data_IF_286056311286
#
_entry.id   IF_286056311286
#
_cell.length_a   1.000
_cell.length_b   1.000
_cell.length_c   1.000
_cell.angle_alpha   90.00
_cell.angle_beta   90.00
_cell.angle_gamma   90.00
#
_symmetry.space_group_name_H-M   'P 1'
#
loop_
_entity.id
_entity.type
_entity.pdbx_description
1 polymer ?
#
# COMPACT_ATOMS: atom_id res chain seq x y z
N UNK A 1 -0.73 -69.76 16.18
CA UNK A 1 -1.33 -68.49 16.57
C UNK A 1 -0.13 -67.26 16.56
N UNK A 2 -0.07 -66.45 15.75
CA UNK A 2 1.13 -65.76 15.32
C UNK A 2 0.43 -64.13 15.52
N UNK A 3 0.22 -63.94 16.35
CA UNK A 3 -0.27 -62.04 16.43
C UNK A 3 0.69 -61.10 15.42
N UNK A 4 -0.04 -60.53 14.31
CA UNK A 4 0.56 -59.59 13.43
C UNK A 4 0.26 -58.15 14.45
N UNK A 5 0.84 -57.25 14.96
CA UNK A 5 0.69 -56.00 15.54
C UNK A 5 0.74 -55.12 14.63
N UNK A 6 -0.39 -54.69 14.47
CA UNK A 6 -0.64 -53.49 13.09
C UNK A 6 -0.18 -52.38 14.13
N UNK A 7 0.98 -51.88 14.08
CA UNK A 7 1.26 -50.46 14.59
C UNK A 7 1.24 -49.22 13.65
N UNK A 8 -0.20 -48.61 13.88
CA UNK A 8 -0.83 -47.42 13.11
C UNK A 8 0.31 -46.21 13.63
N UNK A 9 1.05 -45.47 12.99
CA UNK A 9 1.08 -44.48 12.62
C UNK A 9 0.37 -43.15 12.64
N UNK A 10 -0.56 -42.48 13.43
CA UNK A 10 -1.29 -41.39 13.71
C UNK A 10 0.13 -40.36 13.38
N UNK A 11 0.35 -39.89 12.26
CA UNK A 11 0.85 -38.67 11.64
C UNK A 11 -0.04 -37.72 12.42
N UNK A 12 0.46 -37.02 13.80
CA UNK A 12 -0.47 -35.47 14.19
C UNK A 12 -0.19 -34.68 12.87
N UNK A 13 -0.80 -34.43 12.04
CA UNK A 13 -0.61 -32.91 11.19
C UNK A 13 -0.95 -31.85 12.32
N UNK A 14 -0.13 -30.81 12.57
CA UNK A 14 -0.22 -30.32 13.44
C UNK A 14 -1.05 -28.94 12.50
N UNK A 15 -2.39 -29.05 12.70
CA UNK A 15 -3.37 -27.70 12.37
C UNK A 15 -2.24 -26.29 12.88
N UNK A 16 -1.43 -25.50 12.06
CA UNK A 16 -1.40 -24.28 12.23
C UNK A 16 -2.20 -23.51 12.02
N UNK A 17 -3.45 -23.40 12.60
CA UNK A 17 -4.37 -21.92 12.52
C UNK A 17 -3.50 -21.22 13.55
N UNK A 18 -2.69 -20.57 12.64
CA UNK A 18 -1.54 -19.27 12.67
C UNK A 18 -2.76 -17.68 12.97
N UNK A 19 -3.51 -17.32 13.68
CA UNK A 19 -4.06 -16.62 13.42
C UNK A 19 -4.65 -14.98 13.22
N UNK A 20 -5.30 -14.48 12.51
CA UNK A 20 -5.32 -13.44 11.91
C UNK A 20 -4.84 -12.33 12.20
N UNK A 21 -3.79 -11.52 11.45
CA UNK A 21 -3.39 -10.38 11.51
C UNK A 21 -4.01 -9.11 10.64
N UNK A 22 -4.28 -7.86 11.45
CA UNK A 22 -5.15 -6.62 11.54
C UNK A 22 -6.62 -7.26 11.07
N UNK A 23 -6.94 -6.68 12.10
CA UNK A 23 -9.34 -6.55 12.17
C UNK A 23 -9.12 -5.56 11.28
N UNK A 24 -9.89 -6.21 10.02
CA UNK A 24 -10.77 -5.19 9.60
C UNK A 24 -11.62 -4.18 10.67
N UNK A 25 -11.47 -3.06 10.18
CA UNK A 25 -11.83 -1.97 11.35
C UNK A 25 -11.97 -0.86 10.52
N UNK A 26 -13.59 0.02 11.15
CA UNK A 26 -13.14 1.59 10.14
C UNK A 26 -12.39 2.48 10.85
N UNK A 27 -11.93 3.26 10.31
CA UNK A 27 -10.97 4.61 10.60
C UNK A 27 -11.57 4.91 11.50
N UNK A 28 -10.33 5.13 12.68
CA UNK A 28 -10.59 6.08 14.53
C UNK A 28 -10.83 7.21 14.44
N UNK A 29 -10.03 7.70 13.17
CA UNK A 29 -10.15 9.46 12.93
C UNK A 29 -10.42 9.96 11.69
N UNK A 30 -10.69 11.18 11.38
CA UNK A 30 -11.04 11.59 10.11
C UNK A 30 -9.85 12.13 9.92
N UNK A 31 -8.98 13.12 10.53
CA UNK A 31 -7.43 13.58 9.97
C UNK A 31 -6.28 12.82 11.20
N UNK A 32 -5.58 12.88 10.22
CA UNK A 32 -4.16 12.85 10.98
C UNK A 32 -3.79 13.91 11.64
N UNK A 33 -3.27 14.53 12.76
CA UNK A 33 -3.20 15.41 13.68
C UNK A 33 -1.32 15.59 14.05
N UNK A 34 -1.10 14.28 14.11
CA UNK A 34 0.35 14.35 15.02
C UNK A 34 1.59 14.77 13.91
N UNK A 35 2.56 15.10 14.32
CA UNK A 35 3.96 14.72 14.15
C UNK A 35 5.05 13.77 13.74
N UNK A 36 5.39 13.91 13.04
CA UNK A 36 5.61 12.38 12.25
C UNK A 36 6.86 11.88 13.29
N UNK A 37 6.71 10.84 13.76
CA UNK A 37 7.94 10.93 14.62
C UNK A 37 9.08 9.58 13.75
N UNK A 38 9.71 8.90 14.47
CA UNK A 38 10.70 7.67 13.58
C UNK A 38 9.68 6.50 13.80
N UNK A 39 9.91 5.79 12.45
CA UNK A 39 9.01 4.95 12.31
C UNK A 39 10.10 4.08 12.28
N UNK A 40 9.59 2.58 13.09
CA UNK A 40 10.11 1.14 13.12
C UNK A 40 9.47 0.14 12.62
N UNK A 41 9.73 -0.47 12.39
CA UNK A 41 9.55 -1.46 11.32
C UNK A 41 10.28 -2.89 11.58
N UNK A 42 9.06 -4.09 12.22
CA UNK A 42 9.05 -5.35 12.54
C UNK A 42 8.96 -6.54 11.42
N UNK A 43 9.84 -7.67 11.17
CA UNK A 43 8.96 -8.50 9.94
C UNK A 43 8.07 -9.27 11.16
N UNK A 44 7.23 -9.68 10.57
CA UNK A 44 6.08 -10.98 11.16
C UNK A 44 5.49 -12.06 9.74
N UNK A 45 5.20 -13.26 10.18
CA UNK A 45 4.82 -14.28 9.60
C UNK A 45 5.48 -14.91 8.38
N UNK A 46 7.09 -15.05 9.37
CA UNK A 46 8.05 -15.82 8.76
C UNK A 46 8.58 -15.03 7.14
N UNK A 47 8.91 -13.88 7.44
CA UNK A 47 9.57 -12.82 6.55
C UNK A 47 8.75 -12.53 5.18
N UNK A 48 7.13 -12.80 5.54
CA UNK A 48 6.09 -12.52 4.60
C UNK A 48 5.73 -10.46 4.35
N UNK A 49 5.63 -10.39 5.91
CA UNK A 49 5.70 -8.59 5.56
C UNK A 49 6.18 -8.20 6.94
N UNK A 50 6.36 -6.48 7.11
CA UNK A 50 6.74 -6.11 7.93
C UNK A 50 5.59 -5.33 8.28
N UNK A 51 5.27 -5.26 10.17
CA UNK A 51 4.27 -4.21 10.45
C UNK A 51 5.58 -2.92 10.78
N UNK A 52 5.13 -1.57 10.59
CA UNK A 52 5.64 -0.65 10.97
C UNK A 52 5.23 0.10 12.04
N UNK A 53 5.99 0.84 12.98
CA UNK A 53 5.36 1.37 14.21
C UNK A 53 5.62 2.80 14.23
N UNK A 54 4.84 4.46 14.47
CA UNK A 54 5.19 4.90 15.18
C UNK A 54 5.94 4.98 16.50
N UNK A 55 7.02 5.46 16.92
CA UNK A 55 7.52 5.85 18.37
C UNK A 55 7.32 7.09 18.75
N UNK A 56 6.02 7.28 19.83
CA UNK A 56 5.94 8.40 20.29
C UNK A 56 6.87 8.85 21.34
N UNK A 57 6.76 10.52 22.27
CA UNK A 57 7.61 10.78 22.99
C UNK A 57 8.02 9.42 23.95
N UNK A 58 6.62 8.84 24.51
CA UNK A 58 6.44 8.23 25.34
C UNK A 58 7.06 6.53 25.38
N UNK A 59 7.56 6.16 23.65
CA UNK A 59 8.14 5.08 23.88
C UNK A 59 7.14 4.31 23.61
N UNK A 60 5.52 4.84 23.09
CA UNK A 60 4.71 4.09 22.52
C UNK A 60 4.43 3.82 21.19
N UNK A 61 4.25 2.33 20.80
CA UNK A 61 3.98 1.91 19.97
C UNK A 61 3.35 1.78 18.90
N UNK A 62 2.74 3.00 18.18
CA UNK A 62 1.56 2.51 17.27
C UNK A 62 1.90 2.25 15.90
N UNK A 63 0.95 1.27 15.47
CA UNK A 63 0.90 0.79 14.25
C UNK A 63 0.48 2.19 12.98
N UNK A 64 1.40 1.67 12.12
CA UNK A 64 0.70 3.04 11.14
C UNK A 64 1.19 2.69 9.39
N UNK A 65 1.51 1.67 9.61
CA UNK A 65 1.30 0.77 8.14
C UNK A 65 1.90 -0.26 8.38
N UNK A 66 1.66 -1.36 7.62
CA UNK A 66 2.22 -2.44 6.90
C UNK A 66 2.84 -2.78 5.51
N UNK A 67 4.10 -3.23 5.53
CA UNK A 67 4.42 -3.18 4.03
C UNK A 67 5.34 -4.93 3.77
N UNK A 68 5.64 -4.83 2.57
CA UNK A 68 6.33 -5.91 1.88
C UNK A 68 6.77 -5.53 0.28
N UNK A 69 8.33 -6.78 0.20
CA UNK A 69 9.03 -6.47 -1.14
C UNK A 69 8.64 -7.50 -1.61
N UNK A 70 8.32 -7.06 -3.43
CA UNK A 70 8.37 -8.02 -4.27
C UNK A 70 9.85 -8.20 -4.69
N UNK A 71 11.28 -9.41 -4.23
CA UNK A 71 12.31 -9.47 -5.14
C UNK A 71 12.67 -10.01 -5.51
N UNK A 72 14.32 -10.53 -6.21
CA UNK A 72 14.74 -11.19 -7.11
C UNK A 72 14.11 -11.43 -8.60
N UNK A 73 14.62 -12.30 -8.99
CA UNK A 73 14.22 -12.62 -10.61
C UNK A 73 12.76 -12.74 -10.56
N UNK A 74 11.89 -12.17 -11.36
CA UNK A 74 10.56 -12.49 -11.88
C UNK A 74 10.05 -11.64 -13.27
N UNK A 75 8.55 -11.81 -13.36
CA UNK A 75 8.41 -11.16 -13.88
C UNK A 75 7.99 -9.59 -14.31
N UNK A 76 8.22 -9.37 -12.40
CA UNK A 76 8.17 -7.78 -11.99
C UNK A 76 9.50 -7.41 -12.09
N UNK A 77 10.42 -7.48 -10.82
CA UNK A 77 11.54 -7.46 -11.01
C UNK A 77 12.72 -7.97 -11.53
N UNK A 78 13.14 -7.61 -13.06
CA UNK A 78 13.31 -8.13 -14.02
C UNK A 78 14.88 -8.40 -13.71
N UNK A 79 15.39 -8.02 -12.98
CA UNK A 79 17.00 -8.51 -12.88
C UNK A 79 17.26 -8.74 -11.10
N UNK A 80 18.70 -9.07 -10.30
CA UNK A 80 19.08 -9.19 -9.29
C UNK A 80 19.84 -8.36 -8.83
N UNK A 81 19.71 -7.61 -7.43
CA UNK A 81 20.80 -7.03 -6.92
C UNK A 81 19.96 -6.79 -5.40
N UNK A 82 21.24 -6.17 -4.67
CA UNK A 82 20.80 -5.97 -3.38
C UNK A 82 19.91 -4.53 -3.26
N UNK A 83 18.97 -4.86 -2.88
CA UNK A 83 18.06 -3.33 -2.54
C UNK A 83 17.13 -3.56 -4.02
N UNK A 84 17.07 -4.22 -4.88
CA UNK A 84 16.49 -4.20 -6.33
C UNK A 84 14.75 -5.03 -6.05
N UNK A 85 14.00 -4.13 -5.97
CA UNK A 85 12.58 -4.32 -5.83
C UNK A 85 11.66 -3.75 -6.44
N UNK A 86 10.12 -4.22 -5.82
CA UNK A 86 8.81 -3.21 -5.56
C UNK A 86 8.70 -3.22 -4.12
N UNK A 87 8.56 -2.24 -3.31
CA UNK A 87 7.98 -2.11 -2.00
C UNK A 87 6.65 -1.39 -2.36
N UNK A 88 5.68 -2.12 -1.52
CA UNK A 88 4.62 -2.00 -1.22
C UNK A 88 4.10 -1.70 0.38
N UNK A 89 3.99 -0.37 0.32
CA UNK A 89 3.48 0.09 1.79
C UNK A 89 2.15 0.95 2.13
N UNK A 90 1.46 -0.14 2.75
CA UNK A 90 -0.32 0.08 3.60
C UNK A 90 0.35 0.94 3.98
N UNK A 91 -0.29 2.51 3.81
CA UNK A 91 -0.46 3.77 4.95
C UNK A 91 -1.66 3.93 5.79
N UNK A 92 -1.90 3.63 6.75
CA UNK A 92 -3.02 4.02 7.62
C UNK A 92 -2.30 4.73 9.18
N UNK A 93 -1.59 5.63 9.14
CA UNK A 93 -1.27 6.54 10.01
C UNK A 93 -2.00 7.54 11.16
N UNK A 94 -1.85 7.00 12.18
CA UNK A 94 -2.90 7.69 13.63
C UNK A 94 -4.23 6.85 13.34
N UNK A 95 -4.36 5.55 12.48
CA UNK A 95 -5.79 5.17 12.19
C UNK A 95 -6.76 6.20 11.45
N UNK A 96 -5.95 7.14 11.12
CA UNK A 96 -7.01 8.58 10.28
C UNK A 96 -7.33 7.99 8.96
N UNK A 97 -8.72 8.73 8.66
CA UNK A 97 -8.65 8.24 7.26
C UNK A 97 -8.20 9.18 6.14
N UNK A 98 -7.69 10.38 6.43
CA UNK A 98 -6.91 11.21 5.61
C UNK A 98 -5.62 10.30 5.04
N UNK A 99 -5.04 9.26 5.71
CA UNK A 99 -3.70 8.54 5.52
C UNK A 99 -4.08 7.42 4.84
N UNK A 100 -4.82 6.87 5.01
CA UNK A 100 -5.07 5.50 4.44
C UNK A 100 -4.97 5.50 2.43
N UNK A 101 -3.80 5.31 2.48
CA UNK A 101 -2.66 5.27 1.24
C UNK A 101 -2.03 3.62 0.85
N UNK A 102 -1.48 3.78 -0.65
CA UNK A 102 -0.97 3.17 -0.52
C UNK A 102 0.41 3.46 -1.33
N UNK A 103 1.53 3.58 -0.66
CA UNK A 103 3.14 3.84 -1.67
C UNK A 103 3.53 2.83 -2.63
N UNK A 104 3.76 2.93 -3.26
CA UNK A 104 4.74 1.65 -4.40
C UNK A 104 6.37 2.63 -4.48
N UNK A 105 7.10 1.56 -4.31
CA UNK A 105 8.59 2.36 -4.67
C UNK A 105 9.31 1.09 -5.83
N UNK A 106 9.62 1.53 -6.19
CA UNK A 106 10.26 0.69 -7.65
C UNK A 106 11.79 0.99 -7.29
N UNK A 107 12.82 0.02 -7.13
CA UNK A 107 13.86 0.34 -7.31
C UNK A 107 14.58 -0.71 -8.62
N UNK A 108 14.82 0.08 -9.54
CA UNK A 108 15.15 -0.69 -10.82
C UNK A 108 16.34 -1.51 -10.46
N UNK A 109 18.11 -0.80 -10.04
CA UNK A 109 18.97 -1.40 -9.90
C UNK A 109 19.78 -0.93 -8.99
N UNK A 110 21.11 -1.45 -8.37
CA UNK A 110 21.68 -0.66 -7.07
C UNK A 110 22.41 0.71 -7.43
N UNK A 111 22.25 1.05 -8.48
CA UNK A 111 23.37 2.24 -8.83
C UNK A 111 22.20 3.87 -8.73
N UNK A 112 20.84 3.73 -8.94
CA UNK A 112 19.94 4.54 -8.91
C UNK A 112 19.84 4.47 -7.49
N UNK A 113 20.40 5.74 -6.93
CA UNK A 113 20.29 6.35 -6.09
C UNK A 113 18.78 6.76 -5.72
N UNK A 114 17.77 6.96 -6.26
CA UNK A 114 17.03 7.03 -6.12
C UNK A 114 15.31 6.62 -6.95
N UNK A 115 14.47 6.17 -5.42
CA UNK A 115 13.64 5.37 -5.65
C UNK A 115 12.60 6.09 -6.36
N UNK A 116 11.71 5.88 -7.57
CA UNK A 116 10.61 6.48 -8.19
C UNK A 116 9.16 5.65 -7.08
N UNK A 117 8.49 6.66 -7.16
CA UNK A 117 7.44 6.26 -6.19
C UNK A 117 6.13 7.26 -7.09
N UNK A 118 5.20 5.88 -6.37
CA UNK A 118 3.63 6.22 -6.57
C UNK A 118 2.58 6.06 -5.50
N UNK A 119 1.93 6.99 -5.11
CA UNK A 119 0.89 7.03 -3.84
C UNK A 119 -0.31 7.15 -4.63
N UNK A 120 -0.99 6.01 -3.92
CA UNK A 120 -2.50 5.58 -4.14
C UNK A 120 -3.40 5.70 -3.39
N UNK A 121 -4.75 6.69 -3.52
CA UNK A 121 -5.71 6.62 -1.80
C UNK A 121 -6.63 6.26 -2.59
N UNK A 122 -7.30 5.73 -2.11
CA UNK A 122 -8.68 4.62 -2.62
C UNK A 122 -10.03 4.94 -2.03
N UNK A 123 -10.80 5.18 -2.45
CA UNK A 123 -12.35 5.89 -2.09
C UNK A 123 -13.28 4.60 -2.50
N UNK A 124 -14.53 4.40 -1.51
CA UNK A 124 -14.48 5.10 -0.09
C UNK A 124 -13.59 4.52 0.38
N UNK A 125 -13.37 4.95 2.04
CA UNK A 125 -12.38 4.87 2.60
C UNK A 125 -13.02 4.19 3.95
N UNK A 126 -13.90 3.03 3.81
CA UNK A 126 -14.54 2.40 4.89
C UNK A 126 -13.51 1.80 5.71
N UNK A 127 -12.86 1.00 5.45
CA UNK A 127 -11.90 0.46 6.62
C UNK A 127 -10.50 0.81 6.60
N UNK A 128 -9.78 0.87 7.60
CA UNK A 128 -8.29 0.53 7.54
C UNK A 128 -7.73 -0.73 6.68
N UNK A 129 -6.60 -0.21 5.91
CA UNK A 129 -6.21 -1.52 5.02
C UNK A 129 -5.36 -2.93 5.91
N UNK A 130 -6.17 -3.81 5.80
CA UNK A 130 -5.56 -5.23 6.17
C UNK A 130 -5.21 -6.44 5.53
N UNK A 131 -4.40 -6.97 6.04
CA UNK A 131 -3.49 -8.17 5.45
C UNK A 131 -3.74 -9.04 6.46
N UNK A 132 -3.90 -10.71 5.33
CA UNK A 132 -4.02 -12.22 5.85
C UNK A 132 -3.14 -12.93 5.41
N UNK A 133 -2.83 -13.83 5.52
CA UNK A 133 -2.11 -14.84 4.72
C UNK A 133 -2.57 -16.06 4.90
N UNK A 134 -3.29 -17.01 3.67
CA UNK A 134 -3.28 -17.93 3.58
C UNK A 134 -2.59 -19.09 2.18
N UNK A 135 -1.86 -19.25 3.80
CA UNK A 135 -1.63 -20.94 3.39
C UNK A 135 -2.03 -22.43 3.77
N UNK A 136 -1.64 -23.12 2.33
CA UNK A 136 -1.97 -24.73 2.54
C UNK A 136 -0.93 -25.73 1.97
N UNK A 137 -1.58 -26.62 1.27
CA UNK A 137 -0.59 -27.60 0.55
C UNK A 137 -0.44 -27.22 -0.88
N UNK A 138 -1.68 -26.15 -1.24
CA UNK A 138 -2.09 -26.19 -2.69
C UNK A 138 -1.77 -24.45 -2.75
N UNK A 139 -1.63 -23.48 -1.63
CA UNK A 139 -1.64 -22.51 -1.20
C UNK A 139 -0.61 -21.57 -0.35
N UNK A 140 -0.08 -20.58 -0.97
CA UNK A 140 1.17 -19.81 -0.20
C UNK A 140 0.54 -17.96 -0.80
N UNK A 141 -0.02 -17.68 -0.35
CA UNK A 141 -0.98 -16.23 -0.28
C UNK A 141 -0.96 -15.14 0.53
N UNK A 142 -0.49 -13.93 -0.03
CA UNK A 142 -0.64 -13.13 1.29
C UNK A 142 -1.90 -12.04 0.59
N UNK A 143 -2.89 -11.57 1.51
CA UNK A 143 -4.45 -10.97 0.78
C UNK A 143 -4.24 -9.49 1.30
N UNK A 144 -4.20 -8.47 0.23
CA UNK A 144 -5.11 -7.61 1.11
C UNK A 144 -5.98 -6.64 1.38
N UNK A 145 -6.75 -6.48 2.08
CA UNK A 145 -8.07 -5.58 1.79
C UNK A 145 -7.98 -3.99 1.84
N UNK A 146 -7.85 -3.48 0.92
CA UNK A 146 -8.32 -2.43 0.36
C UNK A 146 -9.26 -1.81 1.46
N UNK A 147 -8.79 0.09 1.42
CA UNK A 147 -10.11 0.73 2.39
C UNK A 147 -11.48 0.42 1.67
N UNK A 148 -11.73 0.32 0.50
CA UNK A 148 -12.47 0.08 -0.49
C UNK A 148 -13.15 -1.44 0.02
N UNK A 149 -12.68 -2.03 0.65
CA UNK A 149 -13.21 -3.40 1.19
C UNK A 149 -12.93 -3.93 0.20
N UNK A 150 -12.15 -4.04 -1.12
CA UNK A 150 -11.43 -4.91 -2.41
C UNK A 150 -10.09 -5.90 -2.31
N UNK A 151 -10.38 -6.63 -2.29
CA UNK A 151 -9.03 -7.58 -1.84
C UNK A 151 -7.97 -7.49 -3.06
N UNK A 152 -6.71 -7.78 -2.80
CA UNK A 152 -5.45 -7.68 -3.66
C UNK A 152 -4.77 -8.79 -3.19
N UNK A 153 -4.75 -9.92 -4.04
CA UNK A 153 -4.08 -11.30 -3.89
C UNK A 153 -2.81 -10.99 -4.40
N UNK A 154 -1.66 -11.52 -3.41
CA UNK A 154 -0.12 -11.37 -3.86
C UNK A 154 0.19 -12.98 -3.90
N UNK A 155 0.84 -13.47 -4.83
CA UNK A 155 1.79 -14.83 -4.43
C UNK A 155 2.80 -14.86 -3.28
N UNK A 156 2.55 -15.53 -2.17
CA UNK A 156 3.01 -15.34 -0.84
C UNK A 156 4.51 -15.51 -0.80
N UNK A 157 4.78 -16.53 -2.10
CA UNK A 157 6.19 -16.46 -2.40
C UNK A 157 7.28 -14.93 -2.62
N UNK A 158 6.60 -14.66 -4.29
CA UNK A 158 7.16 -13.52 -4.95
C UNK A 158 7.03 -12.61 -4.66
N UNK A 159 5.94 -12.32 -3.76
CA UNK A 159 4.61 -10.85 -3.86
C UNK A 159 4.42 -10.66 -5.33
N UNK A 160 4.54 -10.52 -6.03
CA UNK A 160 3.51 -10.76 -7.33
C UNK A 160 1.94 -10.60 -6.75
N UNK A 161 1.18 -9.73 -7.56
CA UNK A 161 0.07 -9.28 -7.60
C UNK A 161 -0.63 -10.39 -8.56
N UNK A 162 -1.05 -11.57 -8.12
CA UNK A 162 -1.91 -12.40 -8.84
C UNK A 162 -3.46 -12.37 -8.95
N UNK A 163 -4.03 -11.59 -8.67
CA UNK A 163 -5.69 -11.16 -8.86
C UNK A 163 -5.61 -10.18 -7.65
N UNK A 164 -6.63 -9.57 -7.96
CA UNK A 164 -7.99 -8.47 -7.19
C UNK A 164 -8.26 -7.36 -8.35
N UNK A 165 -8.30 -6.29 -7.09
CA UNK A 165 -8.29 -5.09 -7.58
C UNK A 165 -7.31 -4.13 -7.74
N UNK A 166 -6.00 -4.88 -7.72
CA UNK A 166 -4.94 -4.31 -8.74
C UNK A 166 -4.22 -5.14 -9.41
N UNK A 167 -3.70 -4.60 -10.39
CA UNK A 167 -2.61 -5.09 -11.31
C UNK A 167 -1.07 -4.55 -11.40
N UNK A 168 -0.09 -5.20 -11.71
CA UNK A 168 1.08 -4.37 -12.12
C UNK A 168 1.85 -5.12 -13.68
N UNK A 169 2.58 -4.26 -13.44
CA UNK A 169 3.49 -4.51 -14.83
C UNK A 169 5.22 -4.29 -14.35
N UNK A 170 6.45 -4.71 -15.36
CA UNK A 170 7.05 -5.11 -14.71
C UNK A 170 7.96 -3.51 -14.18
N UNK A 171 8.79 -3.41 -13.43
CA UNK A 171 9.51 -2.13 -13.20
C UNK A 171 10.45 -1.96 -14.52
N UNK A 172 10.53 -0.81 -14.87
CA UNK A 172 11.20 -0.34 -15.77
C UNK A 172 12.19 0.99 -15.73
N UNK A 173 13.02 1.17 -16.64
CA UNK A 173 13.71 2.65 -16.99
C UNK A 173 14.13 2.93 -18.48
N UNK A 174 14.01 4.19 -18.50
CA UNK A 174 14.16 4.63 -19.62
C UNK A 174 15.38 3.97 -20.62
N UNK A 175 15.65 4.38 -21.66
CA UNK A 175 17.19 4.15 -22.46
C UNK A 175 18.42 4.69 -21.80
N UNK A 176 18.08 5.62 -20.98
CA UNK A 176 19.03 6.26 -20.28
C UNK A 176 19.54 5.84 -18.51
N UNK A 177 18.75 4.73 -18.44
CA UNK A 177 18.92 4.09 -16.85
C UNK A 177 17.88 5.03 -16.03
N UNK A 178 17.68 6.08 -16.31
CA UNK A 178 16.44 7.12 -15.09
C UNK A 178 15.17 5.82 -15.31
N UNK A 179 14.55 5.55 -14.18
CA UNK A 179 13.46 4.85 -13.93
C UNK A 179 12.74 5.13 -14.39
N UNK A 180 11.26 4.71 -14.53
CA UNK A 180 9.58 5.02 -14.88
C UNK A 180 9.20 4.50 -13.24
N UNK A 181 8.04 5.81 -13.04
CA UNK A 181 6.57 5.44 -12.45
C UNK A 181 6.51 4.12 -11.97
N UNK A 182 5.77 3.59 -10.79
CA UNK A 182 5.32 1.97 -10.81
C UNK A 182 4.32 1.69 -11.60
N UNK A 183 4.64 1.20 -12.70
CA UNK A 183 3.52 0.27 -13.38
C UNK A 183 2.37 -0.66 -12.47
N UNK A 184 1.50 0.18 -11.21
CA UNK A 184 0.75 -0.60 -10.48
C UNK A 184 -0.82 0.05 -10.89
N UNK A 185 -1.39 -0.32 -11.49
CA UNK A 185 -2.91 -0.05 -12.05
C UNK A 185 -3.84 -0.55 -10.87
N UNK A 186 -5.02 0.59 -10.20
CA UNK A 186 -6.51 -0.08 -10.24
C UNK A 186 -7.45 -0.25 -10.85
N UNK A 187 -7.37 -1.00 -10.98
CA UNK A 187 -9.18 -1.74 -11.49
C UNK A 187 -10.47 -2.00 -10.78
N UNK A 188 -10.48 -1.58 -9.69
CA UNK A 188 -11.59 -2.11 -8.43
C UNK A 188 -13.16 -1.56 -8.86
N UNK A 189 -13.63 -1.14 -8.35
CA UNK A 189 -14.91 -0.36 -8.25
C UNK A 189 -15.08 1.03 -8.24
N UNK A 190 -13.89 1.07 -7.14
CA UNK A 190 -14.11 2.65 -6.27
C UNK A 190 -13.19 3.44 -7.07
N UNK A 191 -12.75 4.85 -6.55
CA UNK A 191 -11.83 5.86 -6.76
C UNK A 191 -10.73 5.87 -6.53
N UNK A 192 -9.77 5.91 -7.13
CA UNK A 192 -8.61 6.01 -6.88
C UNK A 192 -8.07 7.48 -7.36
N UNK A 193 -6.97 8.27 -6.10
CA UNK A 193 -6.27 9.16 -6.39
C UNK A 193 -4.78 8.74 -6.59
N UNK A 194 -4.31 8.81 -7.74
CA UNK A 194 -2.79 8.83 -8.06
C UNK A 194 -1.76 9.56 -8.04
N UNK A 195 -1.12 9.88 -7.37
CA UNK A 195 0.06 10.78 -7.68
C UNK A 195 1.71 9.75 -8.04
N UNK A 196 2.64 10.77 -8.87
CA UNK A 196 3.94 9.79 -8.93
C UNK A 196 5.10 10.77 -9.03
N UNK A 197 6.43 10.61 -8.58
CA UNK A 197 6.98 11.26 -8.33
C UNK A 197 8.66 10.26 -9.10
N UNK A 198 9.38 10.98 -9.56
CA UNK A 198 10.72 10.18 -9.40
C UNK A 198 11.68 10.97 -8.48
N UNK A 199 12.46 10.02 -7.67
CA UNK A 199 13.12 10.96 -7.07
C UNK A 199 12.93 11.78 -5.81
N UNK A 200 11.71 12.19 -5.42
CA UNK A 200 10.73 13.01 -4.60
C UNK A 200 9.76 12.04 -4.33
N UNK A 201 9.00 12.57 -2.64
CA UNK A 201 7.70 12.07 -2.25
C UNK A 201 6.73 12.60 -3.56
N UNK A 202 5.34 11.72 -3.91
CA UNK A 202 4.77 11.92 -4.97
C UNK A 202 3.95 13.03 -4.51
N UNK A 203 3.39 13.23 -3.19
CA UNK A 203 2.63 14.52 -2.97
C UNK A 203 3.80 15.29 -2.00
N UNK A 204 4.55 15.74 -2.23
CA UNK A 204 5.66 16.43 -2.12
C UNK A 204 5.78 16.57 -0.32
N UNK A 205 7.07 17.01 0.24
CA UNK A 205 7.14 17.93 1.73
C UNK A 205 7.27 19.33 1.64
N UNK A 206 8.02 19.97 2.42
CA UNK A 206 8.41 21.17 2.29
C UNK A 206 9.46 21.00 1.73
N UNK A 207 10.01 22.12 0.61
CA UNK A 207 11.50 22.17 0.05
C UNK A 207 11.06 20.87 -1.03
N UNK A 208 10.13 20.13 -1.40
CA UNK A 208 9.94 19.06 -2.34
C UNK A 208 9.38 19.30 -3.23
N UNK A 209 9.26 18.91 -4.07
CA UNK A 209 8.84 18.91 -5.60
C UNK A 209 7.51 18.13 -5.82
N UNK A 210 6.14 17.93 -4.96
CA UNK A 210 4.76 17.68 -5.14
C UNK A 210 4.66 17.52 -6.48
N UNK A 211 3.88 16.43 -7.11
CA UNK A 211 3.32 16.15 -7.87
C UNK A 211 2.26 17.24 -8.53
N UNK A 212 2.44 18.51 -9.31
CA UNK A 212 1.43 19.99 -9.46
C UNK A 212 0.26 19.27 -10.21
N UNK A 213 0.01 18.16 -10.68
CA UNK A 213 -1.17 17.04 -11.61
C UNK A 213 -1.67 15.91 -11.26
N UNK A 214 -2.07 15.69 -10.44
CA UNK A 214 -2.62 14.27 -9.77
C UNK A 214 -3.84 13.45 -10.93
N UNK A 215 -3.99 12.14 -10.89
CA UNK A 215 -5.06 11.62 -11.99
C UNK A 215 -6.15 10.98 -11.04
N UNK A 216 -7.32 11.33 -11.01
CA UNK A 216 -8.10 10.59 -10.15
C UNK A 216 -9.14 9.69 -11.69
N UNK A 217 -9.29 8.41 -11.11
CA UNK A 217 -9.80 7.58 -12.50
C UNK A 217 -10.88 6.70 -11.32
N UNK A 218 -11.49 6.28 -11.96
CA UNK A 218 -12.98 5.09 -11.67
C UNK A 218 -13.17 4.56 -12.96
N UNK A 219 -13.42 3.39 -12.99
CA UNK A 219 -13.87 1.93 -13.79
C UNK A 219 -15.03 3.11 -14.57
N UNK A 220 -14.25 2.66 -16.29
CA UNK A 220 -15.51 3.19 -16.88
C UNK A 220 -15.65 4.71 -17.11
N UNK A 221 -14.92 5.64 -16.66
CA UNK A 221 -15.12 6.69 -16.45
C UNK A 221 -13.72 7.28 -16.84
N UNK A 222 -13.64 8.75 -17.74
CA UNK A 222 -12.52 9.36 -18.40
C UNK A 222 -11.88 9.56 -16.95
N UNK A 223 -10.37 9.52 -17.04
CA UNK A 223 -9.28 9.94 -16.30
C UNK A 223 -9.61 11.82 -15.70
N UNK A 224 -9.94 11.85 -14.56
CA UNK A 224 -9.97 13.17 -14.24
C UNK A 224 -8.61 13.77 -13.64
N UNK A 225 -7.86 15.27 -14.14
CA UNK A 225 -6.61 15.48 -13.63
C UNK A 225 -7.23 16.81 -13.38
N UNK A 226 -6.64 17.02 -12.05
CA UNK A 226 -6.45 17.58 -10.96
C UNK A 226 -5.39 18.03 -10.31
N UNK A 227 -5.09 20.34 -10.05
CA UNK A 227 -3.89 19.90 -9.68
C UNK A 227 -3.56 19.40 -7.97
N UNK A 228 -1.94 18.74 -7.81
CA UNK A 228 -2.42 18.73 -6.57
C UNK A 228 -2.92 19.53 -5.26
N UNK A 229 -2.57 21.16 -5.44
CA UNK A 229 -3.11 21.77 -4.08
C UNK A 229 -4.59 21.85 -3.97
N UNK A 230 -4.98 21.39 -5.12
CA UNK A 230 -6.60 20.99 -4.57
C UNK A 230 -7.21 20.34 -3.61
N UNK A 231 -5.82 18.97 -3.49
CA UNK A 231 -6.08 17.60 -2.92
C UNK A 231 -5.58 17.49 -1.77
N UNK A 232 -4.01 18.74 -1.58
CA UNK A 232 -3.07 18.34 0.06
C UNK A 232 -2.91 19.97 0.08
N UNK A 233 -2.19 20.43 1.24
CA UNK A 233 -1.90 20.80 1.84
C UNK A 233 -0.32 20.97 2.84
N UNK A 234 0.66 21.57 2.74
CA UNK A 234 1.14 21.82 3.39
C UNK A 234 1.38 22.54 4.72
N UNK A 235 1.80 21.72 6.03
CA UNK A 235 1.25 22.26 7.44
C UNK A 235 3.04 22.71 7.76
N UNK A 236 3.46 23.98 8.14
CA UNK A 236 4.69 24.36 8.21
C UNK A 236 4.82 23.92 9.83
N UNK A 237 3.57 24.29 10.59
CA UNK A 237 3.70 24.10 12.23
C UNK A 237 3.97 22.76 12.19
N UNK A 238 3.80 21.41 11.77
CA UNK A 238 4.18 20.06 11.02
C UNK A 238 5.60 19.96 10.98
N UNK A 239 6.49 20.65 11.11
CA UNK A 239 7.60 20.37 10.10
C UNK A 239 7.46 19.97 8.89
N UNK A 240 6.33 21.08 8.06
CA UNK A 240 6.30 21.02 6.64
C UNK A 240 5.86 19.79 5.87
N UNK A 241 5.25 18.89 7.05
CA UNK A 241 4.24 17.60 6.53
C UNK A 241 3.29 18.21 5.91
N UNK A 242 2.43 17.15 4.86
CA UNK A 242 1.86 17.35 3.67
C UNK A 242 0.46 16.38 4.31
N UNK A 243 -0.54 16.71 4.36
CA UNK A 243 -1.60 16.47 4.59
C UNK A 243 -2.94 16.82 3.66
N UNK A 244 -3.52 15.62 3.44
CA UNK A 244 -4.96 15.28 2.70
C UNK A 244 -5.81 16.69 2.74
N UNK A 245 -6.32 17.60 2.26
CA UNK A 245 -6.77 18.55 1.92
C UNK A 245 -8.44 18.20 3.39
N UNK A 246 -8.43 19.06 4.53
CA UNK A 246 -9.47 18.87 5.99
C UNK A 246 -10.91 18.76 4.97
N UNK A 247 -11.01 19.67 3.99
CA UNK A 247 -12.50 19.86 3.41
C UNK A 247 -12.97 18.41 2.40
N UNK A 248 -11.86 17.98 2.41
CA UNK A 248 -12.30 16.44 1.43
C UNK A 248 -11.73 15.33 2.25
N UNK A 249 -11.80 15.13 3.44
CA UNK A 249 -11.56 14.11 4.02
C UNK A 249 -12.85 13.08 4.26
N UNK A 250 -13.86 13.51 4.21
CA UNK A 250 -15.27 12.78 4.51
C UNK A 250 -15.26 11.92 3.37
N UNK A 251 -16.08 10.62 2.99
CA UNK A 251 -16.35 10.11 1.52
C UNK A 251 -17.61 11.18 1.05
N UNK A 252 -18.08 11.71 1.66
CA UNK A 252 -19.38 12.50 1.04
C UNK A 252 -18.52 14.11 1.07
N UNK A 253 -17.92 14.29 1.14
CA UNK A 253 -17.24 15.85 0.77
C UNK A 253 -16.15 15.77 0.00
N UNK A 254 -16.10 14.26 -0.31
CA UNK A 254 -14.97 14.43 -1.73
C UNK A 254 -15.77 13.79 -2.61
N UNK A 255 -16.91 12.84 -2.62
CA UNK A 255 -17.80 12.50 -3.74
C UNK A 255 -18.38 14.11 -4.13
N UNK A 256 -18.85 15.07 -3.36
CA UNK A 256 -19.21 15.93 -4.12
C UNK A 256 -18.23 16.86 -4.60
N UNK A 257 -16.79 17.05 -4.41
CA UNK A 257 -16.00 17.71 -4.38
C UNK A 257 -15.72 16.89 -6.45
N UNK A 258 -15.66 15.38 -6.30
CA UNK A 258 -15.42 15.03 -8.00
C UNK A 258 -16.63 15.56 -8.94
N UNK A 259 -17.87 14.96 -8.04
CA UNK A 259 -18.84 15.65 -9.58
C UNK A 259 -19.13 16.63 -9.87
N UNK A 260 -18.52 17.83 -8.60
CA UNK A 260 -18.35 19.44 -9.36
C UNK A 260 -17.01 19.10 -10.32
N UNK A 261 -16.17 18.28 -10.36
CA UNK A 261 -14.48 18.59 -10.62
C UNK A 261 -14.84 17.91 -12.10
N UNK A 262 -15.09 16.80 -11.65
CA UNK A 262 -14.78 15.34 -12.79
C UNK A 262 -16.00 15.05 -13.02
N UNK A 263 -16.95 14.99 -13.07
CA UNK A 263 -18.58 14.80 -13.63
C UNK A 263 -18.83 13.32 -13.06
N UNK A 264 -18.01 13.12 -12.38
CA UNK A 264 -18.68 11.44 -11.51
C UNK A 264 -17.90 11.62 -10.24
N UNK A 265 -18.85 10.23 -9.13
CA UNK A 265 -18.61 10.68 -7.83
C UNK A 265 -17.74 9.45 -7.65
N UNK A 266 -17.91 9.15 -6.01
CA UNK A 266 -17.42 8.20 -5.44
C UNK A 266 -17.94 6.83 -5.51
N UNK A 267 -19.84 7.07 -5.56
CA UNK A 267 -21.01 6.41 -5.56
C UNK A 267 -21.18 6.30 -6.98
#
# INVERSE_FOLDING_TARGET
MKSIVLLAMLSSVSAYAEFDETLIQPPLKESNEVELNGISCRTRNHNRWDICYDIDRNNNYNETSFKFQNNGINKIVPMEGFGVGRDFEFQFQDMARSDLGLLVWDSPDEVESHAHLKMMYFFPRNILPAIRYESDAEKDLVIVTLPTEEEVVFNGKTKEIISGALTEGPIKQTSNGTAIAPDVQYNGKGVVVEAAAVADWPVGFEGEKASKIVSVKKKGQKTCLIPGKELWFTDHSKGGNVFFNKKLISNEAFDKFLKGRCGFGIY
#
